data_IF_136398090963
#
_entry.id   IF_136398090963
#
_cell.length_a   1.000
_cell.length_b   1.000
_cell.length_c   1.000
_cell.angle_alpha   90.00
_cell.angle_beta   90.00
_cell.angle_gamma   90.00
#
_symmetry.space_group_name_H-M   'P 1'
#
loop_
_entity.id
_entity.type
_entity.pdbx_description
1 polymer ?
#
# COMPACT_ATOMS: atom_id res chain seq x y z
N UNK A 1 1.91 -22.57 -13.19
CA UNK A 1 2.98 -21.03 -13.32
C UNK A 1 2.98 -20.83 -11.47
N UNK A 2 4.20 -20.91 -11.17
CA UNK A 2 4.53 -20.63 -9.73
C UNK A 2 3.85 -18.74 -9.73
N UNK A 3 3.78 -18.79 -8.61
CA UNK A 3 3.41 -17.38 -8.13
C UNK A 3 4.79 -16.23 -7.74
N UNK A 4 4.97 -15.27 -8.92
CA UNK A 4 6.22 -14.20 -9.33
C UNK A 4 5.66 -13.79 -8.35
N UNK A 5 6.93 -13.64 -7.51
CA UNK A 5 7.36 -12.91 -6.45
C UNK A 5 7.97 -10.87 -7.51
N UNK A 6 7.61 -10.81 -8.66
CA UNK A 6 8.05 -9.82 -9.15
C UNK A 6 7.75 -8.26 -8.20
N UNK A 7 6.38 -8.58 -8.27
CA UNK A 7 6.24 -7.01 -6.82
C UNK A 7 7.13 -6.80 -6.21
N UNK A 8 7.21 -7.73 -5.07
CA UNK A 8 7.88 -7.58 -4.46
C UNK A 8 9.35 -7.18 -4.34
N UNK A 9 10.32 -7.47 -5.71
CA UNK A 9 11.20 -7.28 -6.08
C UNK A 9 11.87 -6.00 -6.87
N UNK A 10 10.24 -5.61 -7.66
CA UNK A 10 10.44 -4.21 -7.97
C UNK A 10 9.92 -3.09 -7.11
N UNK A 11 9.36 -3.41 -6.34
CA UNK A 11 8.94 -2.49 -4.63
C UNK A 11 10.13 -2.21 -3.92
N UNK A 12 11.28 -3.50 -3.61
CA UNK A 12 12.43 -3.29 -2.86
C UNK A 12 13.44 -2.52 -4.12
N UNK A 13 13.60 -2.74 -5.79
CA UNK A 13 14.14 -1.98 -6.40
C UNK A 13 14.21 -0.75 -6.29
N UNK A 14 12.45 -0.41 -6.47
CA UNK A 14 11.78 1.05 -6.16
C UNK A 14 12.19 1.62 -4.75
N UNK A 15 12.17 0.90 -3.76
CA UNK A 15 12.58 1.55 -2.65
C UNK A 15 14.49 2.09 -2.10
N UNK A 16 14.94 0.51 -2.80
CA UNK A 16 16.52 1.09 -2.90
C UNK A 16 16.74 2.78 -3.63
N UNK A 17 16.01 2.71 -4.95
CA UNK A 17 16.63 4.23 -5.68
C UNK A 17 16.19 5.12 -4.68
N UNK A 18 15.01 4.87 -4.33
CA UNK A 18 14.78 6.31 -3.44
C UNK A 18 14.92 6.33 -2.58
N UNK A 19 15.58 5.22 -1.72
CA UNK A 19 17.02 5.68 -0.76
C UNK A 19 18.17 6.28 -1.16
N UNK A 20 18.64 5.60 -2.33
CA UNK A 20 19.82 6.27 -2.74
C UNK A 20 19.44 7.96 -3.18
N UNK A 21 18.50 8.13 -3.68
CA UNK A 21 18.37 9.34 -4.06
C UNK A 21 17.81 10.42 -2.85
N UNK A 22 17.34 9.71 -1.87
CA UNK A 22 16.89 10.38 -0.62
C UNK A 22 18.43 10.91 -0.17
N UNK A 23 19.19 9.62 0.26
CA UNK A 23 20.46 9.77 0.63
C UNK A 23 21.24 10.70 0.02
N UNK A 24 21.07 10.94 -1.13
CA UNK A 24 21.99 12.03 -1.86
C UNK A 24 21.73 13.30 -1.83
N UNK A 25 20.05 13.46 -1.71
CA UNK A 25 19.67 14.69 -1.33
C UNK A 25 20.37 15.53 0.32
N UNK A 26 20.30 14.45 1.07
CA UNK A 26 20.70 14.71 2.73
C UNK A 26 21.93 15.28 2.80
N UNK A 27 22.74 14.34 1.43
CA UNK A 27 24.47 14.96 1.19
C UNK A 27 24.28 16.22 0.99
N UNK A 28 23.60 16.42 -0.14
CA UNK A 28 23.17 17.68 -0.78
C UNK A 28 23.06 19.04 0.00
N UNK A 29 22.29 18.77 0.65
CA UNK A 29 21.79 19.89 1.66
C UNK A 29 21.99 19.89 3.27
N UNK A 30 23.08 18.54 3.50
CA UNK A 30 23.95 18.79 4.46
C UNK A 30 22.65 18.38 5.93
N UNK A 31 21.68 18.18 5.55
CA UNK A 31 20.31 17.84 6.57
C UNK A 31 19.27 17.25 5.77
N UNK A 32 18.74 16.75 6.94
CA UNK A 32 17.78 15.97 6.41
C UNK A 32 16.59 16.82 5.77
N UNK A 33 16.48 16.20 4.31
CA UNK A 33 15.19 17.26 3.95
C UNK A 33 13.80 17.68 4.65
N UNK A 34 13.26 19.05 5.07
CA UNK A 34 12.08 19.17 5.68
C UNK A 34 10.77 18.98 5.05
N UNK A 35 10.19 17.92 5.41
CA UNK A 35 8.65 17.82 5.19
C UNK A 35 7.78 18.78 4.67
N UNK A 36 8.04 19.88 4.92
CA UNK A 36 7.44 21.42 4.47
C UNK A 36 8.52 22.36 3.05
N UNK A 37 9.48 21.56 2.69
CA UNK A 37 10.72 21.79 1.52
C UNK A 37 10.19 21.42 0.12
N UNK A 38 10.38 21.83 -0.63
CA UNK A 38 10.40 21.50 -2.00
C UNK A 38 10.63 19.50 -2.49
N UNK A 39 11.55 19.32 -1.67
CA UNK A 39 11.89 18.17 -2.21
C UNK A 39 11.15 17.26 -0.92
N UNK A 40 11.00 17.54 0.18
CA UNK A 40 10.04 16.33 1.18
C UNK A 40 8.64 16.74 0.51
N UNK A 41 8.34 17.58 0.50
CA UNK A 41 6.25 17.99 -0.36
C UNK A 41 6.33 17.19 -1.24
N UNK A 42 7.54 17.28 -2.45
CA UNK A 42 7.30 16.22 -3.90
C UNK A 42 7.10 14.58 -3.49
N UNK A 43 7.88 13.97 -2.51
CA UNK A 43 7.95 12.82 -2.10
C UNK A 43 6.85 12.56 -1.65
N UNK A 44 6.29 13.35 -0.22
CA UNK A 44 5.14 13.19 0.07
C UNK A 44 3.47 13.39 -0.97
N UNK A 45 3.57 14.25 -1.88
CA UNK A 45 2.62 13.88 -2.79
C UNK A 45 2.67 13.03 -3.70
N UNK A 46 3.52 12.22 -4.16
CA UNK A 46 4.30 11.41 -5.01
C UNK A 46 3.29 10.15 -4.44
N UNK A 47 4.29 10.15 -2.90
CA UNK A 47 3.78 9.24 -1.82
C UNK A 47 2.62 8.79 -1.79
N UNK A 48 1.81 9.98 -1.78
CA UNK A 48 -0.12 9.44 -1.40
C UNK A 48 -0.58 9.46 -2.74
N UNK A 49 -0.45 9.81 -3.85
CA UNK A 49 -1.24 9.81 -4.89
C UNK A 49 -0.62 8.08 -5.11
N UNK A 50 0.39 7.60 -5.30
CA UNK A 50 0.67 5.74 -4.96
C UNK A 50 -0.30 5.39 -4.14
N UNK A 51 -0.56 6.06 -3.21
CA UNK A 51 -1.26 5.38 -1.84
C UNK A 51 -2.96 5.29 -2.73
N UNK A 52 -3.31 6.73 -2.99
CA UNK A 52 -4.70 6.47 -3.29
C UNK A 52 -4.94 5.58 -4.54
N UNK A 53 -4.25 5.62 -5.43
CA UNK A 53 -4.25 4.69 -6.46
C UNK A 53 -3.99 3.03 -6.17
N UNK A 54 -3.35 2.60 -5.20
CA UNK A 54 -3.71 1.20 -4.09
C UNK A 54 -5.41 1.08 -4.09
N UNK A 55 -5.57 2.20 -3.96
CA UNK A 55 -6.94 2.08 -2.96
C UNK A 55 -8.40 2.26 -3.76
N UNK A 56 -8.23 2.96 -5.43
CA UNK A 56 -8.92 3.43 -5.96
C UNK A 56 -8.89 2.33 -7.34
N UNK A 57 -7.58 2.07 -7.89
CA UNK A 57 -7.65 1.83 -8.90
C UNK A 57 -7.94 -0.20 -9.20
N UNK A 58 -7.67 -0.60 -7.30
CA UNK A 58 -7.60 -2.08 -7.86
C UNK A 58 -9.44 -2.06 -7.21
N UNK A 59 -10.17 -1.54 -6.58
CA UNK A 59 -11.49 -1.45 -6.14
C UNK A 59 -12.19 -1.20 -7.53
N UNK A 60 -11.81 -0.40 -8.38
CA UNK A 60 -12.56 -0.08 -9.50
C UNK A 60 -12.35 -1.16 -10.27
N UNK A 61 -11.18 -1.29 -10.68
CA UNK A 61 -10.74 -3.00 -11.59
C UNK A 61 -12.33 -3.77 -11.38
N UNK A 62 -12.19 -4.13 -9.71
CA UNK A 62 -13.38 -5.20 -9.13
C UNK A 62 -14.44 -4.89 -9.37
N UNK A 63 -14.84 -3.58 -9.08
CA UNK A 63 -16.30 -3.12 -9.71
C UNK A 63 -16.62 -3.52 -11.43
N UNK A 64 -15.41 -3.47 -12.22
CA UNK A 64 -15.94 -2.90 -13.52
C UNK A 64 -15.59 -3.90 -14.31
N UNK A 65 -17.18 -5.16 -14.55
CA UNK A 65 -17.17 -5.55 -15.68
C UNK A 65 -16.41 -5.31 -16.96
N UNK A 66 -16.84 -4.27 -17.37
CA UNK A 66 -16.42 -3.89 -18.64
C UNK A 66 -14.90 -3.07 -19.05
N UNK A 67 -13.96 -2.97 -17.69
CA UNK A 67 -12.87 -2.48 -17.85
C UNK A 67 -12.09 -3.89 -18.50
N UNK A 68 -11.32 -3.88 -19.67
CA UNK A 68 -10.63 -4.77 -20.23
C UNK A 68 -8.85 -4.73 -20.19
N UNK A 69 -8.67 -3.78 -19.44
CA UNK A 69 -6.77 -3.53 -19.36
C UNK A 69 -6.08 -4.26 -18.63
N UNK A 70 -5.77 -5.50 -18.61
CA UNK A 70 -5.17 -6.67 -17.54
C UNK A 70 -5.72 -7.25 -17.20
N UNK A 71 -4.68 -8.39 -16.74
CA UNK A 71 -5.44 -9.53 -15.49
C UNK A 71 -5.63 -9.07 -14.00
N UNK A 72 -6.37 -9.62 -13.71
CA UNK A 72 -7.03 -9.06 -12.08
C UNK A 72 -5.29 -9.37 -11.39
N UNK A 73 -4.85 -10.54 -11.79
CA UNK A 73 -3.71 -11.18 -11.55
C UNK A 73 -2.25 -9.49 -11.15
N UNK A 74 -2.11 -9.07 -12.46
CA UNK A 74 -1.37 -7.75 -12.46
C UNK A 74 -1.88 -6.39 -11.96
N UNK A 75 -3.27 -6.36 -11.50
CA UNK A 75 -3.88 -5.17 -10.65
C UNK A 75 -3.37 -5.57 -9.32
N UNK A 76 -3.64 -6.73 -8.68
CA UNK A 76 -2.83 -7.14 -7.55
C UNK A 76 -1.23 -6.66 -7.59
N UNK A 77 -0.74 -7.44 -8.32
CA UNK A 77 0.73 -7.18 -8.13
C UNK A 77 0.90 -5.53 -8.27
N UNK A 78 0.21 -4.66 -9.05
CA UNK A 78 0.34 -2.92 -9.20
C UNK A 78 -0.47 -2.60 -7.71
N UNK A 79 -1.10 -2.95 -7.18
CA UNK A 79 -2.10 -2.61 -5.71
C UNK A 79 -0.91 -2.88 -4.66
N UNK A 80 -0.40 -4.30 -4.99
CA UNK A 80 0.91 -3.91 -3.68
C UNK A 80 2.34 -3.82 -4.09
N UNK A 81 2.36 -3.27 -5.52
CA UNK A 81 3.60 -2.68 -5.51
C UNK A 81 3.24 -1.10 -4.96
N UNK A 82 2.48 -0.02 -5.95
CA UNK A 82 2.11 0.88 -5.44
C UNK A 82 1.64 1.01 -3.43
N UNK A 83 1.31 0.10 -2.90
CA UNK A 83 0.97 -0.04 -1.26
C UNK A 83 2.03 -0.49 -0.62
N UNK A 84 3.25 -0.38 -1.34
CA UNK A 84 4.07 -0.48 -0.96
C UNK A 84 5.40 0.76 -0.88
N UNK A 85 5.72 1.34 -2.09
CA UNK A 85 6.13 2.30 -2.48
C UNK A 85 5.35 3.66 -1.92
N UNK A 86 4.29 3.64 -2.21
CA UNK A 86 3.69 5.16 -1.69
C UNK A 86 3.93 5.08 -0.20
N UNK A 87 3.59 4.51 0.56
CA UNK A 87 3.54 4.21 1.82
C UNK A 87 5.16 4.62 2.61
N UNK A 88 6.45 4.10 1.79
CA UNK A 88 7.68 4.39 1.86
C UNK A 88 8.06 5.98 1.73
N UNK A 89 7.72 6.37 0.65
CA UNK A 89 7.49 7.48 0.15
C UNK A 89 7.05 8.71 1.14
N UNK A 90 5.67 8.28 1.85
CA UNK A 90 5.24 9.16 3.02
C UNK A 90 6.25 8.92 4.10
N UNK A 91 6.91 7.84 4.61
CA UNK A 91 7.74 7.75 5.46
C UNK A 91 8.74 8.82 5.35
N UNK A 92 9.38 8.84 4.27
CA UNK A 92 10.38 9.80 4.23
C UNK A 92 10.25 11.37 4.46
N UNK A 93 8.96 11.62 3.90
CA UNK A 93 8.38 13.03 4.04
C UNK A 93 8.64 13.18 5.39
N UNK A 94 8.14 12.34 6.17
CA UNK A 94 7.62 12.94 7.66
C UNK A 94 9.65 13.69 8.52
N UNK A 95 10.22 13.46 7.49
CA UNK A 95 11.78 13.85 8.27
C UNK A 95 12.24 13.31 9.30
N UNK A 96 11.77 11.96 9.66
CA UNK A 96 11.68 11.35 11.06
C UNK A 96 11.50 12.02 11.93
N UNK A 97 10.06 13.58 11.90
CA UNK A 97 9.33 13.17 13.20
C UNK A 97 7.84 12.93 12.99
N UNK A 98 7.40 12.41 14.41
CA UNK A 98 6.15 11.42 14.29
C UNK A 98 5.43 12.05 15.54
N UNK A 99 4.83 13.40 15.32
CA UNK A 99 4.27 14.62 16.42
C UNK A 99 2.68 14.76 16.07
N UNK A 100 2.05 14.78 17.17
CA UNK A 100 0.61 14.75 16.28
C UNK A 100 0.17 14.33 15.37
N UNK A 101 -0.92 14.65 14.76
CA UNK A 101 -1.68 14.51 13.39
C UNK A 101 -0.88 13.05 12.58
N UNK A 102 0.44 13.99 12.23
CA UNK A 102 1.29 13.74 11.09
C UNK A 102 1.87 12.07 11.61
N UNK A 103 1.88 12.17 13.22
CA UNK A 103 2.67 10.59 13.64
C UNK A 103 1.15 9.43 13.25
N UNK A 104 0.54 10.30 14.11
CA UNK A 104 -0.81 9.11 14.05
C UNK A 104 -0.66 8.84 12.42
N UNK A 105 -1.11 9.75 11.46
CA UNK A 105 -1.54 9.19 10.38
C UNK A 105 -0.07 7.53 9.72
N UNK A 106 0.99 8.26 9.94
CA UNK A 106 2.28 7.49 9.85
C UNK A 106 2.15 5.98 10.48
N UNK A 107 1.89 5.97 12.18
CA UNK A 107 1.64 4.86 12.66
C UNK A 107 0.69 3.61 12.00
N UNK A 108 -0.50 4.68 11.19
CA UNK A 108 -1.66 3.16 10.73
C UNK A 108 -0.96 3.63 9.24
N UNK A 109 -0.17 3.83 8.61
CA UNK A 109 0.08 3.81 7.65
C UNK A 109 1.64 2.10 7.36
N UNK A 110 2.15 2.09 8.64
CA UNK A 110 2.75 1.29 8.97
C UNK A 110 2.35 -0.13 9.40
N UNK A 111 1.06 0.47 10.05
CA UNK A 111 -0.21 -0.89 10.24
C UNK A 111 -0.58 -1.23 9.31
N UNK A 112 -1.51 -0.77 8.19
CA UNK A 112 -2.07 -1.32 6.87
C UNK A 112 -0.92 -1.57 5.90
N UNK A 113 0.35 -1.62 6.03
CA UNK A 113 1.45 -2.00 5.16
C UNK A 113 1.65 -3.41 5.99
N UNK A 114 1.84 -3.49 7.27
CA UNK A 114 1.76 -4.59 7.90
C UNK A 114 0.62 -5.84 7.42
N UNK A 115 -0.73 -5.44 7.59
CA UNK A 115 -1.40 -5.73 7.48
C UNK A 115 -1.65 -6.20 5.77
N UNK A 116 -1.53 -5.52 4.92
CA UNK A 116 -1.10 -5.94 3.68
C UNK A 116 -0.11 -7.10 3.39
N UNK A 117 0.66 -7.06 4.00
CA UNK A 117 1.87 -8.47 4.15
C UNK A 117 1.04 -9.69 4.44
N UNK A 118 0.56 -9.58 5.85
CA UNK A 118 -0.52 -10.83 6.37
C UNK A 118 -1.71 -10.99 5.19
N UNK A 119 -2.54 -10.19 4.78
CA UNK A 119 -3.17 -10.71 3.41
C UNK A 119 -2.59 -11.20 2.20
N UNK A 120 -1.26 -10.94 2.06
CA UNK A 120 -0.75 -11.45 0.86
C UNK A 120 -0.59 -13.22 1.47
N UNK A 121 0.22 -13.35 2.50
CA UNK A 121 0.53 -14.39 3.40
C UNK A 121 -0.55 -15.55 2.66
N UNK A 122 -1.87 -15.08 3.43
CA UNK A 122 -3.48 -15.34 3.15
C UNK A 122 -3.59 -16.15 2.07
N UNK A 123 -3.37 -15.29 1.46
CA UNK A 123 -3.49 -15.15 -0.66
C UNK A 123 -2.80 -16.28 -1.02
N UNK A 124 -1.46 -16.25 -0.63
CA UNK A 124 -0.70 -17.21 -1.12
C UNK A 124 -0.65 -18.94 -0.54
N UNK A 125 -1.56 -19.10 0.38
CA UNK A 125 -2.02 -20.74 0.73
C UNK A 125 -3.23 -21.14 0.15
N UNK A 126 -4.30 -20.30 -0.64
CA UNK A 126 -5.02 -20.33 -1.75
C UNK A 126 -4.74 -21.43 -3.30
N UNK A 127 -4.65 -22.80 -3.22
CA UNK A 127 -4.06 -23.27 -4.34
C UNK A 127 -5.34 -22.94 -5.55
N UNK A 128 -4.34 -22.45 -6.40
CA UNK A 128 -4.96 -22.35 -7.88
C UNK A 128 -5.95 -23.42 -8.89
N UNK A 129 -5.72 -24.48 -8.22
CA UNK A 129 -5.98 -25.70 -9.27
C UNK A 129 -7.63 -25.95 -9.05
N UNK A 130 -8.21 -25.20 -8.54
CA UNK A 130 -9.59 -25.42 -8.43
C UNK A 130 -10.60 -24.11 -9.22
N UNK A 131 -10.46 -23.21 -10.05
CA UNK A 131 -10.99 -22.70 -10.65
C UNK A 131 -11.64 -23.33 -12.02
N UNK A 132 -11.60 -24.93 -12.18
CA UNK A 132 -12.00 -25.48 -13.29
C UNK A 132 -11.71 -26.94 -13.74
N UNK A 133 -10.89 -28.08 -12.91
CA UNK A 133 -11.40 -29.01 -13.22
C UNK A 133 -11.40 -29.51 -11.76
N UNK A 134 -12.54 -31.03 -11.84
CA UNK A 134 -12.99 -31.99 -11.16
C UNK A 134 -12.54 -31.48 -9.74
N UNK A 135 -13.00 -31.25 -8.88
CA UNK A 135 -12.71 -32.04 -6.96
C UNK A 135 -13.11 -33.65 -6.86
N UNK A 136 -11.52 -33.91 -7.28
CA UNK A 136 -11.99 -35.43 -7.10
C UNK A 136 -11.23 -35.43 -5.84
N UNK A 137 -12.33 -35.26 -5.10
CA UNK A 137 -12.46 -36.16 -3.54
C UNK A 137 -10.90 -36.34 -2.74
N UNK A 138 -10.73 -35.18 -1.92
CA UNK A 138 -9.81 -35.66 -0.75
C UNK A 138 -10.56 -34.68 0.13
N UNK A 139 -10.56 -34.65 1.25
CA UNK A 139 -11.83 -33.97 2.24
C UNK A 139 -10.46 -32.76 2.83
N UNK A 140 -9.43 -32.91 3.19
CA UNK A 140 -8.01 -32.12 3.69
C UNK A 140 -8.00 -31.18 2.47
N UNK A 141 -7.99 -31.16 1.31
CA UNK A 141 -8.46 -30.10 0.31
C UNK A 141 -9.49 -28.96 0.55
N UNK A 142 -10.89 -29.53 0.95
CA UNK A 142 -11.62 -28.44 0.73
C UNK A 142 -11.65 -27.85 2.06
N UNK A 143 -11.11 -28.42 3.12
CA UNK A 143 -11.12 -27.88 4.54
C UNK A 143 -10.11 -26.84 4.51
N UNK A 144 -8.98 -27.00 3.82
CA UNK A 144 -8.06 -25.97 3.77
C UNK A 144 -8.67 -24.47 2.68
N UNK A 145 -9.37 -24.97 1.98
CA UNK A 145 -10.04 -23.76 1.41
C UNK A 145 -10.78 -23.23 1.56
N UNK A 146 -11.32 -23.78 2.56
CA UNK A 146 -12.58 -22.84 3.55
C UNK A 146 -12.10 -22.25 4.89
N UNK A 147 -11.31 -22.50 4.69
CA UNK A 147 -10.12 -21.94 6.19
C UNK A 147 -9.34 -20.95 5.72
N UNK A 148 -8.65 -21.11 4.42
CA UNK A 148 -8.37 -19.54 3.96
C UNK A 148 -9.35 -18.95 3.40
N UNK A 149 -10.38 -18.82 3.04
CA UNK A 149 -11.59 -17.99 2.22
C UNK A 149 -12.04 -17.42 3.63
N UNK A 150 -12.17 -18.04 5.02
CA UNK A 150 -12.53 -17.91 6.55
C UNK A 150 -11.44 -16.69 6.84
N UNK A 151 -9.99 -17.15 6.43
CA UNK A 151 -8.79 -15.90 6.95
C UNK A 151 -9.32 -14.15 6.47
N UNK A 152 -9.47 -14.76 4.82
CA UNK A 152 -9.37 -13.96 4.03
C UNK A 152 -10.37 -13.11 4.24
N UNK A 153 -11.42 -13.44 4.26
CA UNK A 153 -12.99 -12.82 4.90
C UNK A 153 -12.53 -11.81 6.51
N UNK A 154 -12.24 -12.46 7.33
CA UNK A 154 -11.54 -11.41 8.52
C UNK A 154 -10.52 -10.72 8.16
N UNK A 155 -9.42 -11.01 7.25
CA UNK A 155 -8.28 -9.77 7.24
C UNK A 155 -9.37 -8.88 6.37
N UNK A 156 -10.07 -8.64 5.36
CA UNK A 156 -10.98 -7.53 4.68
C UNK A 156 -11.27 -7.08 5.85
N UNK A 157 -11.98 -7.27 6.68
CA UNK A 157 -13.08 -6.67 7.84
C UNK A 157 -12.25 -6.11 8.54
N UNK A 158 -11.05 -6.08 9.10
CA UNK A 158 -9.84 -5.34 9.34
C UNK A 158 -9.02 -4.56 8.54
N UNK A 159 -8.56 -4.83 7.51
CA UNK A 159 -7.93 -4.12 6.49
C UNK A 159 -8.53 -3.52 6.29
N UNK A 160 -9.97 -3.11 5.74
CA UNK A 160 -10.63 -2.44 5.08
C UNK A 160 -10.38 -1.39 6.14
N UNK A 161 -11.62 -1.17 6.95
CA UNK A 161 -11.06 0.35 8.37
C UNK A 161 -10.09 0.60 8.37
N UNK A 162 -9.14 -0.03 8.75
CA UNK A 162 -7.78 0.51 8.69
C UNK A 162 -7.21 1.32 7.73
N UNK A 163 -7.74 1.20 6.66
CA UNK A 163 -7.32 1.85 5.31
C UNK A 163 -8.28 2.90 5.12
N UNK A 164 -9.69 3.01 5.29
CA UNK A 164 -10.61 4.36 5.78
C UNK A 164 -9.78 5.27 6.71
N UNK A 165 -9.91 4.73 8.34
CA UNK A 165 -9.02 5.43 9.14
C UNK A 165 -7.61 6.24 8.63
N UNK A 166 -6.77 5.59 8.06
CA UNK A 166 -5.61 6.25 7.22
C UNK A 166 -6.23 7.58 6.50
N UNK A 167 -6.70 6.62 5.86
CA UNK A 167 -7.29 7.51 4.46
C UNK A 167 -7.78 9.28 4.96
N UNK A 168 -8.87 9.11 5.96
CA UNK A 168 -9.32 10.04 6.80
C UNK A 168 -8.16 10.70 7.22
N UNK A 169 -6.96 9.86 8.18
CA UNK A 169 -6.42 10.87 8.80
C UNK A 169 -5.46 11.39 8.08
N UNK A 170 -5.18 11.06 6.57
CA UNK A 170 -4.14 11.73 5.56
C UNK A 170 -4.88 13.24 5.10
N UNK A 171 -6.44 12.84 4.40
CA UNK A 171 -7.09 14.11 4.24
C UNK A 171 -6.91 14.85 4.99
N UNK A 172 -7.09 14.54 6.30
CA UNK A 172 -7.16 15.91 7.48
C UNK A 172 -6.41 16.58 7.37
N UNK A 173 -4.72 15.63 7.49
CA UNK A 173 -3.84 16.30 7.63
C UNK A 173 -2.77 16.91 6.37
N UNK A 174 -3.38 16.87 4.85
CA UNK A 174 -3.33 17.30 4.00
C UNK A 174 -3.90 18.31 3.81
N UNK A 175 -5.08 18.14 4.36
CA UNK A 175 -6.26 19.72 4.44
C UNK A 175 -5.58 20.51 5.21
N UNK A 176 -5.27 20.32 6.18
CA UNK A 176 -4.85 21.19 7.87
C UNK A 176 -3.51 21.79 6.97
N UNK A 177 -2.64 21.07 6.61
CA UNK A 177 -1.42 21.54 5.96
C UNK A 177 -1.54 22.61 4.97
N UNK A 178 -2.13 22.59 3.89
CA UNK A 178 -2.68 23.66 3.22
C UNK A 178 -3.45 24.53 3.82
N UNK A 179 -4.26 24.75 4.46
CA UNK A 179 -4.97 25.80 5.55
C UNK A 179 -3.89 26.25 5.52
N UNK A 180 -3.10 25.79 6.58
CA UNK A 180 -1.73 26.79 7.60
C UNK A 180 -1.12 27.46 6.43
N UNK A 181 -1.13 26.83 5.39
CA UNK A 181 0.27 27.32 4.45
C UNK A 181 -0.50 28.57 3.53
N UNK A 182 -1.71 28.52 3.38
CA UNK A 182 -2.75 29.36 2.19
C UNK A 182 -3.26 30.53 3.32
N UNK A 183 -3.60 30.44 4.31
CA UNK A 183 -4.67 31.42 4.69
C UNK A 183 -3.89 31.58 6.39
N UNK A 184 -3.39 31.44 7.03
CA UNK A 184 -2.61 31.65 7.81
C UNK A 184 -1.16 32.32 8.01
N UNK A 185 -1.00 32.54 6.57
CA UNK A 185 0.71 33.44 6.31
C UNK A 185 0.17 34.91 6.35
#
# INVERSE_FOLDING_TARGET
>A
MQRSNKELWLSLLAAAIITTVYAFMVSWYRAIPAAGGLFGHLIGVIGFLLMLLTETLYSFRKRSQKARWGSMQSWLQLHIFTGLVGPFMVLLHTSWKFNGLAGATTLLTIIIVISGFVGRYIYTQIPRSLDGVEITETGSQAATLVRARRLLAIWHAVHIPIGIALFTAAFIHVGAALYYATLLR
#
